data_IF_719273228896
#
_entry.id   IF_719273228896
#
_cell.length_a   1.000
_cell.length_b   1.000
_cell.length_c   1.000
_cell.angle_alpha   90.00
_cell.angle_beta   90.00
_cell.angle_gamma   90.00
#
_symmetry.space_group_name_H-M   'P 1'
#
loop_
_entity.id
_entity.type
_entity.pdbx_description
1 polymer ?
#
# COMPACT_ATOMS: atom_id res chain seq x y z
N UNK A 1 -31.80 27.71 2.73
CA UNK A 1 -31.65 26.67 1.34
C UNK A 1 -30.24 25.85 2.36
N UNK A 2 -30.35 24.95 2.63
CA UNK A 2 -29.01 24.35 3.18
C UNK A 2 -28.96 22.97 2.05
N UNK A 3 -27.95 22.93 1.55
CA UNK A 3 -27.05 22.10 0.59
C UNK A 3 -25.82 21.97 1.82
N UNK A 4 -26.18 20.27 1.94
CA UNK A 4 -24.43 19.62 2.55
C UNK A 4 -23.74 19.53 2.14
N UNK A 5 -22.45 19.43 2.47
CA UNK A 5 -20.88 19.80 1.99
C UNK A 5 -20.83 18.68 1.97
N UNK A 6 -20.99 17.44 0.87
CA UNK A 6 -20.92 15.79 0.68
C UNK A 6 -19.13 15.73 0.95
N UNK A 7 -18.91 15.32 1.97
CA UNK A 7 -17.54 14.87 1.77
C UNK A 7 -17.19 13.76 1.11
N UNK A 8 -16.68 13.75 -0.24
CA UNK A 8 -16.05 12.90 -1.06
C UNK A 8 -15.08 12.19 -0.07
N UNK A 9 -15.41 10.98 -0.05
CA UNK A 9 -14.69 9.74 0.65
C UNK A 9 -14.06 9.79 -0.78
N UNK A 10 -12.83 10.10 -0.75
CA UNK A 10 -11.97 9.60 -1.79
C UNK A 10 -11.68 7.85 -2.04
N UNK A 11 -12.15 7.25 -2.74
CA UNK A 11 -12.14 5.94 -2.68
C UNK A 11 -10.27 5.83 -3.44
N UNK A 12 -9.78 5.60 -2.60
CA UNK A 12 -8.27 5.11 -2.44
C UNK A 12 -8.14 4.09 -3.76
N UNK A 13 -7.94 4.13 -4.46
CA UNK A 13 -7.12 3.91 -6.16
C UNK A 13 -6.02 3.09 -5.02
N UNK A 14 -6.34 1.45 -6.05
CA UNK A 14 -5.04 0.99 -5.65
C UNK A 14 -3.35 1.08 -5.78
N UNK A 15 -2.06 0.69 -5.54
CA UNK A 15 -1.00 1.04 -6.04
C UNK A 15 -1.04 0.96 -7.35
N UNK A 16 -0.26 2.34 -7.91
CA UNK A 16 0.33 2.33 -9.19
C UNK A 16 1.41 1.23 -9.58
N UNK A 17 1.21 0.93 -10.76
CA UNK A 17 2.68 0.35 -11.35
C UNK A 17 3.37 0.34 -10.68
N UNK A 18 4.13 2.09 -10.66
CA UNK A 18 5.58 2.56 -10.17
C UNK A 18 5.14 1.92 -8.39
N UNK A 19 4.72 2.28 -7.61
CA UNK A 19 4.53 1.72 -6.48
C UNK A 19 4.60 0.19 -5.74
N UNK A 20 4.15 -0.36 -6.78
CA UNK A 20 4.41 -2.23 -7.20
C UNK A 20 5.35 -2.61 -7.39
N UNK A 21 6.31 -1.52 -8.01
CA UNK A 21 7.60 -1.96 -8.77
C UNK A 21 8.26 -1.40 -7.38
N UNK A 22 8.13 -0.42 -6.78
CA UNK A 22 8.92 0.08 -5.26
C UNK A 22 9.10 -1.46 -4.76
N UNK A 23 7.96 -2.17 -4.57
CA UNK A 23 7.98 -3.18 -3.39
C UNK A 23 7.79 -3.99 -3.91
N UNK A 24 8.36 -4.44 -5.26
CA UNK A 24 8.51 -5.75 -6.00
C UNK A 24 9.38 -6.71 -5.34
N UNK A 25 10.62 -5.81 -4.97
CA UNK A 25 11.73 -7.03 -4.62
C UNK A 25 11.55 -7.57 -2.89
N UNK A 26 11.26 -6.55 -2.15
CA UNK A 26 10.57 -6.61 -0.48
C UNK A 26 9.18 -7.25 -0.47
N UNK A 27 8.74 -7.40 -1.27
CA UNK A 27 7.27 -8.10 -1.03
C UNK A 27 7.71 -9.60 -1.69
N UNK A 28 8.47 -9.99 -2.38
CA UNK A 28 9.30 -11.09 -2.92
C UNK A 28 9.91 -11.82 -1.77
N UNK A 29 10.77 -10.68 -0.85
CA UNK A 29 11.24 -11.49 0.10
C UNK A 29 10.60 -11.65 1.19
N UNK A 30 10.03 -10.93 1.69
CA UNK A 30 9.37 -10.91 2.96
C UNK A 30 7.57 -11.37 3.18
N UNK A 31 7.16 -11.36 1.39
CA UNK A 31 5.71 -11.78 1.60
C UNK A 31 5.38 -12.54 0.08
N UNK A 32 5.87 -13.22 0.01
CA UNK A 32 5.81 -13.86 -1.60
C UNK A 32 4.93 -14.92 -1.40
N UNK A 33 3.88 -15.56 -0.23
CA UNK A 33 3.05 -15.85 0.19
C UNK A 33 1.30 -15.68 -0.27
N UNK A 34 1.89 -14.04 -0.50
CA UNK A 34 0.64 -13.18 -0.78
C UNK A 34 0.67 -12.58 -2.45
N UNK A 35 1.84 -13.12 -2.95
CA UNK A 35 1.47 -12.98 -4.22
C UNK A 35 0.45 -13.04 -4.83
N UNK A 36 -0.12 -11.68 -5.89
CA UNK A 36 -1.68 -12.26 -6.18
C UNK A 36 -2.92 -11.95 -5.31
N UNK A 37 -2.62 -11.48 -3.84
CA UNK A 37 -3.70 -11.22 -2.71
C UNK A 37 -3.40 -10.04 -2.06
N UNK A 38 -3.92 -9.11 -2.78
CA UNK A 38 -3.56 -7.22 -2.20
C UNK A 38 -3.53 -6.95 -1.27
N UNK A 39 -4.54 -7.68 -0.30
CA UNK A 39 -5.62 -7.16 1.25
C UNK A 39 -4.13 -7.78 2.06
N UNK A 40 -3.76 -9.38 1.77
CA UNK A 40 -2.80 -10.04 2.29
C UNK A 40 -1.49 -9.25 2.51
N UNK A 41 -0.94 -8.99 1.15
CA UNK A 41 0.33 -8.34 0.52
C UNK A 41 0.44 -6.96 1.34
N UNK A 42 0.02 -6.53 1.13
CA UNK A 42 -0.37 -5.10 2.24
C UNK A 42 -0.26 -4.87 3.49
N UNK A 43 -1.30 -5.68 4.11
CA UNK A 43 -1.13 -6.05 5.61
C UNK A 43 0.47 -6.55 5.90
N UNK A 44 1.13 -7.37 5.08
CA UNK A 44 2.48 -8.25 5.80
C UNK A 44 3.68 -7.38 4.89
N UNK A 45 3.37 -5.91 3.73
CA UNK A 45 4.48 -4.95 4.08
C UNK A 45 4.47 -3.76 5.28
N UNK A 46 3.32 -3.54 5.76
CA UNK A 46 2.47 -2.73 6.64
C UNK A 46 3.40 -3.80 8.09
N UNK A 47 3.36 -4.92 8.58
CA UNK A 47 4.23 -5.95 9.58
C UNK A 47 5.47 -5.77 9.26
N UNK A 48 6.27 -5.93 8.54
CA UNK A 48 7.76 -6.16 7.81
C UNK A 48 8.21 -4.25 7.58
N UNK A 49 7.15 -3.14 7.75
CA UNK A 49 8.23 -1.84 7.35
C UNK A 49 9.39 -1.37 8.17
N UNK A 50 9.73 -2.08 8.89
CA UNK A 50 11.24 -1.96 9.49
C UNK A 50 12.18 -2.36 8.80
N UNK A 51 11.86 -3.65 8.13
CA UNK A 51 12.59 -4.24 6.88
C UNK A 51 12.94 -3.88 5.79
N UNK A 52 11.59 -3.43 5.35
CA UNK A 52 11.40 -2.74 4.10
C UNK A 52 12.84 -2.03 3.16
N UNK A 53 13.20 -1.94 2.01
CA UNK A 53 13.78 -0.52 1.32
C UNK A 53 13.27 0.50 1.96
N UNK A 54 14.05 1.61 1.56
CA UNK A 54 13.67 3.11 1.99
C UNK A 54 12.18 3.25 1.02
N UNK A 55 12.50 3.25 -0.42
CA UNK A 55 11.46 2.96 -1.55
C UNK A 55 9.93 2.22 -1.04
N UNK A 56 9.82 1.31 -0.97
CA UNK A 56 8.81 0.60 -0.69
C UNK A 56 8.19 1.16 0.40
N UNK A 57 9.10 1.46 1.66
CA UNK A 57 8.43 1.65 3.28
C UNK A 57 7.77 3.26 2.78
N UNK A 58 8.41 4.21 1.83
CA UNK A 58 8.09 5.26 1.40
C UNK A 58 6.09 5.08 0.99
N UNK A 59 5.93 4.15 0.13
CA UNK A 59 4.89 3.87 -0.54
C UNK A 59 3.65 3.00 0.21
N UNK A 60 4.57 2.48 1.48
CA UNK A 60 3.49 1.83 2.58
C UNK A 60 2.57 3.06 3.46
N UNK A 61 3.80 4.10 3.56
CA UNK A 61 3.31 5.36 4.32
C UNK A 61 2.39 6.43 3.49
N UNK A 62 2.45 6.15 2.25
CA UNK A 62 1.84 7.57 1.54
C UNK A 62 0.32 6.78 2.16
N UNK A 63 0.42 5.42 2.20
CA UNK A 63 -1.12 4.71 1.68
C UNK A 63 -1.39 4.09 2.96
N UNK A 64 -1.19 4.67 4.10
CA UNK A 64 -1.42 4.29 5.67
C UNK A 64 -0.89 3.64 6.52
N UNK A 65 -0.21 3.16 6.27
CA UNK A 65 1.47 2.43 7.60
C UNK A 65 1.09 0.91 7.48
#
# INVERSE_FOLDING_TARGET
>A
MSLAAGSLAQAQSGPTAQEQMACRSDAGKFCAEHIGKPPQMNACLKANKANLSEACRKVVESRGG
#
